data_IF_922889317512
#
_entry.id   IF_922889317512
#
_cell.length_a   1.000
_cell.length_b   1.000
_cell.length_c   1.000
_cell.angle_alpha   90.00
_cell.angle_beta   90.00
_cell.angle_gamma   90.00
#
_symmetry.space_group_name_H-M   'P 1'
#
loop_
_entity.id
_entity.type
_entity.pdbx_description
1 polymer ?
#
# COMPACT_ATOMS: atom_id res chain seq x y z
N UNK A 1 10.84 -15.04 -15.21
CA UNK A 1 9.83 -14.83 -16.47
C UNK A 1 8.48 -15.38 -16.56
N UNK A 2 8.46 -17.06 -16.63
CA UNK A 2 7.49 -17.52 -16.66
C UNK A 2 6.61 -17.49 -15.09
N UNK A 3 6.83 -17.58 -14.37
CA UNK A 3 6.67 -17.24 -13.06
C UNK A 3 5.35 -16.10 -12.76
N UNK A 4 5.72 -15.18 -13.95
CA UNK A 4 5.35 -13.71 -13.48
C UNK A 4 4.29 -13.38 -14.63
N UNK A 5 3.99 -14.78 -15.73
CA UNK A 5 2.92 -14.39 -16.19
C UNK A 5 1.52 -14.73 -16.29
N UNK A 6 1.17 -15.23 -14.97
CA UNK A 6 -0.19 -15.54 -14.61
C UNK A 6 -0.30 -13.99 -13.44
N UNK A 7 0.47 -13.23 -13.17
CA UNK A 7 0.61 -11.85 -12.02
C UNK A 7 0.08 -10.97 -13.38
N UNK A 8 0.90 -11.22 -14.72
CA UNK A 8 1.03 -9.95 -15.78
C UNK A 8 -1.14 -10.19 -16.38
N UNK A 9 -1.29 -11.67 -16.08
CA UNK A 9 -2.76 -11.91 -16.89
C UNK A 9 -3.70 -11.87 -15.77
N UNK A 10 -2.95 -11.41 -14.15
CA UNK A 10 -4.32 -11.55 -13.31
C UNK A 10 -4.88 -9.79 -13.58
N UNK A 11 -3.84 -8.67 -13.55
CA UNK A 11 -3.53 -7.22 -13.51
C UNK A 11 -4.44 -7.08 -14.72
N UNK A 12 -4.18 -7.92 -15.99
CA UNK A 12 -4.86 -7.37 -17.21
C UNK A 12 -6.49 -7.76 -17.47
N UNK A 13 -6.70 -8.72 -16.44
CA UNK A 13 -8.33 -9.29 -16.06
C UNK A 13 -8.90 -8.16 -15.21
N UNK A 14 -8.11 -7.68 -14.11
CA UNK A 14 -8.66 -6.59 -13.07
C UNK A 14 -9.37 -5.54 -13.12
N UNK A 15 -10.57 -5.15 -12.70
CA UNK A 15 -11.27 -4.13 -12.80
C UNK A 15 -11.22 -2.84 -11.38
N UNK A 16 -11.49 -3.73 -10.18
CA UNK A 16 -11.10 -3.20 -9.24
C UNK A 16 -9.37 -3.65 -8.55
N UNK A 17 -8.16 -3.33 -8.74
CA UNK A 17 -7.16 -3.93 -8.49
C UNK A 17 -6.07 -2.98 -7.39
N UNK A 18 -5.66 -3.74 -6.74
CA UNK A 18 -5.21 -2.85 -5.25
C UNK A 18 -3.90 -3.17 -5.17
N UNK A 19 -2.47 -2.48 -4.79
CA UNK A 19 -1.23 -2.84 -4.48
C UNK A 19 -1.38 -2.97 -2.93
N UNK A 20 -0.97 -3.95 -2.29
CA UNK A 20 -0.68 -4.00 -0.89
C UNK A 20 0.39 -4.07 -0.51
N UNK A 21 1.57 -3.77 -0.17
CA UNK A 21 2.83 -3.60 -0.16
C UNK A 21 3.49 -3.38 1.69
N UNK A 22 4.47 -3.99 1.80
CA UNK A 22 5.24 -4.30 3.26
C UNK A 22 6.53 -4.09 3.46
N UNK A 23 7.18 -4.21 4.47
CA UNK A 23 8.47 -4.33 4.51
C UNK A 23 9.72 -4.95 3.88
N UNK A 24 9.13 -5.80 3.24
CA UNK A 24 9.65 -6.74 1.86
C UNK A 24 9.75 -5.64 0.86
N UNK A 25 9.00 -4.39 0.65
CA UNK A 25 9.57 -3.69 -0.57
C UNK A 25 10.77 -2.42 -0.27
N UNK A 26 11.02 -2.68 0.97
CA UNK A 26 12.31 -1.40 1.69
C UNK A 26 13.24 -0.88 0.70
N UNK A 27 13.82 -2.18 0.16
CA UNK A 27 14.94 -2.27 -1.00
C UNK A 27 14.31 -1.57 -2.28
N UNK A 28 12.78 -2.23 -2.69
CA UNK A 28 12.34 -2.03 -3.83
C UNK A 28 11.67 -0.61 -4.52
N UNK A 29 11.57 0.13 -4.01
CA UNK A 29 10.92 1.79 -3.59
C UNK A 29 10.99 2.23 -5.09
N UNK A 30 11.73 2.21 -6.05
CA UNK A 30 12.19 2.74 -7.59
C UNK A 30 11.24 2.28 -7.87
N UNK A 31 11.36 0.70 -7.97
CA UNK A 31 11.09 -0.43 -8.64
C UNK A 31 9.31 -0.42 -8.75
N UNK A 32 8.97 -0.64 -7.49
CA UNK A 32 7.66 -0.07 -7.06
C UNK A 32 6.77 1.09 -7.50
N UNK A 33 7.44 2.43 -7.39
CA UNK A 33 6.88 3.61 -7.85
C UNK A 33 6.75 3.66 -9.55
N UNK A 34 7.65 3.08 -10.17
CA UNK A 34 7.34 2.56 -11.50
C UNK A 34 6.28 1.68 -11.60
N UNK A 35 6.58 0.51 -10.86
CA UNK A 35 5.30 -0.40 -11.44
C UNK A 35 3.73 0.25 -10.90
N UNK A 36 3.47 0.90 -9.28
CA UNK A 36 2.40 1.56 -9.73
C UNK A 36 1.98 2.89 -10.64
N UNK A 37 2.69 3.77 -11.10
CA UNK A 37 2.77 4.99 -11.94
C UNK A 37 2.03 4.64 -13.13
N UNK A 38 3.00 3.61 -14.13
CA UNK A 38 2.63 2.71 -15.51
C UNK A 38 1.47 2.29 -14.97
N UNK A 39 0.67 1.28 -14.10
CA UNK A 39 -0.30 0.77 -13.81
C UNK A 39 -1.72 1.65 -13.91
N UNK A 40 -1.62 2.49 -12.95
CA UNK A 40 -2.31 3.59 -12.36
C UNK A 40 -3.37 2.89 -11.13
N UNK A 41 -2.73 1.85 -10.50
CA UNK A 41 -3.33 1.47 -9.52
C UNK A 41 -3.50 2.04 -8.41
N UNK A 42 -4.11 1.90 -7.66
CA UNK A 42 -4.12 2.41 -6.15
C UNK A 42 -3.18 1.78 -5.44
N UNK A 43 -2.75 2.24 -4.36
CA UNK A 43 -1.55 1.61 -3.27
C UNK A 43 -1.52 1.96 -2.22
N UNK A 44 -1.28 0.97 -1.87
CA UNK A 44 -1.78 0.98 0.53
C UNK A 44 -0.73 0.23 0.88
N UNK A 45 -0.42 0.60 2.31
CA UNK A 45 1.00 -0.02 2.85
C UNK A 45 0.86 -0.49 4.14
N UNK A 46 1.53 -1.23 4.53
CA UNK A 46 1.34 -1.76 5.98
C UNK A 46 2.21 -0.96 6.77
N UNK A 47 2.24 -0.97 8.16
CA UNK A 47 2.84 0.33 8.90
C UNK A 47 4.45 -0.30 8.68
N UNK A 48 5.06 -1.25 8.40
CA UNK A 48 6.40 -1.53 8.11
C UNK A 48 6.84 -0.86 6.48
N UNK A 49 5.68 -0.73 6.14
CA UNK A 49 6.27 -0.17 4.51
C UNK A 49 6.14 1.25 4.33
N UNK A 50 5.76 1.80 5.19
CA UNK A 50 5.96 3.78 5.44
C UNK A 50 6.79 4.27 4.47
N UNK A 51 6.84 4.63 4.09
CA UNK A 51 8.19 5.52 3.15
C UNK A 51 8.82 5.14 1.90
N UNK A 52 8.75 3.85 1.47
CA UNK A 52 8.50 3.09 0.21
C UNK A 52 7.75 3.69 -1.12
N UNK A 53 6.68 3.98 -0.79
CA UNK A 53 6.24 4.94 -1.71
C UNK A 53 5.79 6.35 -0.67
N UNK A 54 5.67 7.24 -1.78
CA UNK A 54 5.45 8.67 -1.05
C UNK A 54 3.70 9.00 -0.82
N UNK A 55 4.13 8.78 0.73
CA UNK A 55 2.41 9.46 1.17
C UNK A 55 1.54 10.44 0.98
N UNK A 56 2.19 11.71 0.18
CA UNK A 56 2.09 12.61 -0.34
C UNK A 56 1.62 12.25 -1.87
N UNK A 57 1.99 11.26 -2.74
CA UNK A 57 1.51 10.97 -3.86
C UNK A 57 0.06 10.88 -4.12
N UNK A 58 -0.64 11.20 -5.38
CA UNK A 58 -2.00 11.04 -5.26
C UNK A 58 -2.74 9.51 -5.46
N UNK A 59 -1.78 8.66 -5.73
CA UNK A 59 -2.24 7.10 -5.93
C UNK A 59 -2.12 6.67 -4.64
N UNK A 60 -1.01 7.17 -3.78
CA UNK A 60 -1.14 6.51 -2.35
C UNK A 60 -2.56 6.63 -1.58
N UNK A 61 -2.86 5.58 -0.44
CA UNK A 61 -4.01 5.12 -0.01
C UNK A 61 -3.63 5.35 1.51
N UNK A 62 -2.35 5.32 1.51
CA UNK A 62 -1.66 5.76 3.19
C UNK A 62 -1.76 4.38 3.69
N UNK A 63 -2.17 4.11 4.91
CA UNK A 63 -1.98 3.05 5.91
C UNK A 63 -3.18 2.21 5.72
N UNK A 64 -3.46 1.15 5.89
CA UNK A 64 -4.19 -0.07 6.03
C UNK A 64 -4.46 -0.74 7.70
N UNK A 65 -5.44 -1.23 7.49
CA UNK A 65 -5.95 -1.88 8.62
C UNK A 65 -6.38 -1.62 9.95
N UNK A 66 -6.10 -1.70 11.00
CA UNK A 66 -7.35 -1.15 12.45
C UNK A 66 -6.94 0.06 12.86
N UNK A 67 -5.62 0.79 12.17
CA UNK A 67 -5.42 2.18 12.75
C UNK A 67 -5.47 2.73 10.94
N UNK A 68 -5.75 2.14 10.26
CA UNK A 68 -5.82 2.36 8.62
C UNK A 68 -6.83 4.01 8.06
N UNK A 69 -6.35 3.94 6.93
CA UNK A 69 -7.69 4.96 6.38
C UNK A 69 -8.62 4.17 6.26
N UNK A 70 -10.33 5.45 5.94
CA UNK A 70 -10.92 4.27 5.52
C UNK A 70 -10.75 3.97 4.35
N UNK A 71 -10.54 5.00 3.54
CA UNK A 71 -9.84 4.62 1.62
C UNK A 71 -9.04 3.27 1.34
N UNK A 72 -7.97 3.12 2.47
CA UNK A 72 -7.68 2.01 1.88
C UNK A 72 -8.37 0.83 2.38
N UNK A 73 -8.89 0.70 3.44
CA UNK A 73 -9.52 -0.48 3.88
C UNK A 73 -10.67 -0.77 2.78
N UNK A 74 -11.86 0.20 2.54
CA UNK A 74 -12.26 0.40 1.52
C UNK A 74 -12.11 -0.64 0.05
N UNK A 75 -10.79 -0.13 -0.14
CA UNK A 75 -10.08 -0.43 -1.20
C UNK A 75 -9.68 -1.63 -1.16
N UNK A 76 -9.45 -2.13 0.11
CA UNK A 76 -9.06 -3.85 0.07
C UNK A 76 -10.23 -4.67 0.01
N UNK A 77 -11.37 -3.86 0.90
CA UNK A 77 -12.69 -5.13 0.77
C UNK A 77 -13.41 -4.87 -0.42
N UNK A 78 -13.31 -4.05 -1.16
CA UNK A 78 -14.19 -4.09 -2.82
C UNK A 78 -13.08 -4.30 -3.93
N UNK A 79 -11.82 -4.76 -3.61
CA UNK A 79 -11.09 -5.26 -4.58
C UNK A 79 -11.62 -6.64 -5.23
N UNK A 80 -11.25 -6.46 -6.18
CA UNK A 80 -11.10 -7.61 -7.44
C UNK A 80 -10.12 -8.74 -7.37
N UNK A 81 -8.76 -7.65 -7.30
CA UNK A 81 -7.61 -8.25 -7.69
C UNK A 81 -6.22 -7.57 -6.35
N UNK A 82 -6.21 -8.41 -5.36
CA UNK A 82 -5.33 -8.36 -4.28
C UNK A 82 -3.89 -8.20 -4.86
N UNK A 83 -2.97 -7.22 -5.09
CA UNK A 83 -1.74 -7.51 -5.54
C UNK A 83 -0.64 -7.12 -3.54
N UNK A 84 0.07 -8.06 -3.23
CA UNK A 84 0.43 -8.29 -2.10
C UNK A 84 1.71 -8.56 -1.71
N UNK A 85 2.55 -7.78 -1.54
CA UNK A 85 4.18 -7.09 -1.86
C UNK A 85 4.83 -7.67 -0.84
N UNK A 86 5.87 -8.42 -0.53
CA UNK A 86 6.72 -8.15 0.79
C UNK A 86 5.83 -8.11 1.99
N UNK A 87 4.46 -8.67 2.25
CA UNK A 87 3.72 -8.64 3.35
C UNK A 87 3.39 -10.10 3.88
N UNK A 88 2.98 -9.68 5.21
CA UNK A 88 2.94 -11.57 5.90
C UNK A 88 1.44 -11.84 6.43
N UNK A 89 0.61 -10.62 5.85
CA UNK A 89 -0.91 -10.63 6.27
C UNK A 89 -1.46 -10.93 7.57
N UNK A 90 -0.52 -9.51 8.22
CA UNK A 90 -0.85 -10.14 9.92
C UNK A 90 -2.53 -9.49 10.58
N UNK A 91 -2.75 -9.82 11.37
CA UNK A 91 -3.75 -9.89 12.31
C UNK A 91 -4.51 -8.06 12.72
N UNK A 92 -3.21 -7.22 12.89
CA UNK A 92 -3.53 -5.69 13.31
C UNK A 92 -3.77 -5.05 11.47
N UNK A 93 -4.13 -5.95 10.39
CA UNK A 93 -3.66 -5.46 9.28
C UNK A 93 -5.11 -6.48 8.47
N UNK A 94 -5.56 -7.57 8.87
CA UNK A 94 -6.64 -8.27 7.92
C UNK A 94 -7.20 -8.27 9.10
N UNK A 95 -7.78 -8.46 10.32
CA UNK A 95 -8.61 -8.37 11.40
C UNK A 95 -9.09 -10.02 11.23
N UNK A 96 -10.49 -9.79 10.73
CA UNK A 96 -11.38 -11.23 10.82
C UNK A 96 -10.89 -11.57 9.05
N UNK A 97 -10.12 -12.78 9.28
CA UNK A 97 -9.18 -13.48 7.74
C UNK A 97 -10.31 -13.31 6.61
N UNK A 98 -11.41 -14.08 6.98
CA UNK A 98 -12.34 -14.37 6.17
C UNK A 98 -12.93 -13.60 5.69
N UNK A 99 -13.27 -12.45 6.24
CA UNK A 99 -13.74 -11.30 5.77
C UNK A 99 -12.45 -10.26 5.25
N UNK A 100 -11.34 -10.84 5.31
CA UNK A 100 -10.30 -9.67 4.68
C UNK A 100 -10.27 -9.99 2.91
N UNK A 101 -10.60 -9.04 1.84
CA UNK A 101 -10.24 -8.90 0.54
C UNK A 101 -10.87 -10.36 -0.11
N UNK A 102 -11.82 -10.88 0.51
CA UNK A 102 -13.14 -11.58 0.45
C UNK A 102 -13.51 -11.86 -1.16
N UNK A 103 -13.59 -11.48 -1.94
CA UNK A 103 -13.88 -11.08 -3.64
C UNK A 103 -12.97 -10.60 -4.55
N UNK A 104 -11.48 -10.74 -3.63
CA UNK A 104 -10.03 -10.48 -4.53
C UNK A 104 -9.41 -11.81 -4.73
N UNK A 105 -9.35 -11.96 -5.67
CA UNK A 105 -8.19 -12.90 -6.14
C UNK A 105 -6.92 -12.08 -5.52
N UNK A 106 -5.73 -12.76 -5.05
CA UNK A 106 -4.75 -12.90 -4.18
C UNK A 106 -3.65 -13.40 -5.24
N UNK A 107 -2.50 -12.21 -5.29
CA UNK A 107 -0.98 -12.49 -5.94
C UNK A 107 -0.43 -11.83 -4.76
N UNK A 108 0.54 -13.02 -4.44
CA UNK A 108 1.64 -12.94 -3.33
C UNK A 108 2.33 -13.27 -3.62
N UNK A 109 3.86 -12.30 -3.46
CA UNK A 109 5.27 -11.81 -3.82
C UNK A 109 5.79 -11.86 -2.73
N UNK A 110 6.01 -13.20 -1.64
CA UNK A 110 7.27 -13.00 -0.67
C UNK A 110 8.44 -14.02 -1.01
N UNK A 111 9.81 -13.58 -0.23
CA UNK A 111 10.92 -14.17 -0.17
C UNK A 111 10.70 -15.41 0.28
N UNK A 112 10.06 -15.41 1.56
CA UNK A 112 9.89 -16.65 2.45
C UNK A 112 8.65 -17.53 1.89
N UNK A 113 8.94 -18.60 1.60
CA UNK A 113 7.60 -19.35 1.17
C UNK A 113 6.92 -19.94 2.26
N UNK A 114 7.30 -19.72 3.75
CA UNK A 114 6.64 -20.03 4.93
C UNK A 114 5.68 -19.14 4.93
N UNK A 115 5.31 -17.87 4.61
CA UNK A 115 4.85 -16.95 4.23
C UNK A 115 3.44 -16.80 3.59
N UNK A 116 4.12 -17.63 2.71
CA UNK A 116 2.72 -17.93 1.53
C UNK A 116 2.15 -18.99 1.65
N UNK A 117 0.60 -18.16 1.22
CA UNK A 117 -0.88 -19.18 1.89
C UNK A 117 -0.47 -19.29 2.93
N UNK A 118 0.04 -18.75 4.44
CA UNK A 118 -0.02 -18.63 5.75
C UNK A 118 -1.32 -18.67 6.66
N UNK A 119 -1.47 -17.68 6.37
CA UNK A 119 -2.89 -16.57 6.77
C UNK A 119 -4.20 -16.55 5.78
N UNK A 120 -3.63 -16.34 4.58
CA UNK A 120 -4.70 -16.16 3.83
C UNK A 120 -3.94 -17.00 2.17
N UNK A 121 -5.09 -17.82 1.85
CA UNK A 121 -4.79 -18.50 0.13
C UNK A 121 -4.21 -17.60 -0.92
N UNK A 122 -2.82 -17.51 -1.29
CA UNK A 122 -2.94 -16.59 -2.49
C UNK A 122 -3.15 -17.58 -3.90
N UNK A 123 -3.82 -17.09 -4.75
CA UNK A 123 -4.53 -17.63 -5.92
C UNK A 123 -3.03 -17.47 -6.85
N UNK A 124 -2.22 -16.64 -6.64
CA UNK A 124 -0.65 -16.40 -7.28
C UNK A 124 0.49 -16.43 -6.71
N UNK A 125 1.10 -17.34 -6.64
CA UNK A 125 2.21 -16.87 -5.68
C UNK A 125 3.56 -16.77 -6.63
N UNK A 126 4.38 -16.09 -5.96
CA UNK A 126 5.45 -16.36 -6.57
C UNK A 126 7.12 -16.36 -5.22
N UNK A 127 7.11 -17.39 -4.71
CA UNK A 127 8.25 -16.72 -4.08
C UNK A 127 9.76 -16.16 -4.45
N UNK A 128 9.61 -15.15 -4.30
CA UNK A 128 11.12 -14.50 -4.77
C UNK A 128 11.39 -13.09 -4.05
N UNK A 129 12.62 -12.56 -4.38
CA UNK A 129 12.45 -11.31 -3.44
C UNK A 129 11.64 -10.61 -4.32
N UNK A 130 11.12 -9.40 -4.19
CA UNK A 130 9.87 -8.28 -4.46
C UNK A 130 10.91 -7.26 -5.15
N UNK A 131 12.15 -7.01 -5.21
CA UNK A 131 12.78 -5.88 -6.31
C UNK A 131 13.01 -6.68 -7.47
N UNK A 132 13.72 -7.68 -7.79
CA UNK A 132 13.98 -8.24 -9.45
C UNK A 132 12.33 -8.76 -9.71
N UNK A 133 11.12 -9.63 -9.13
CA UNK A 133 10.06 -9.66 -9.70
C UNK A 133 8.98 -8.61 -10.40
N UNK A 134 9.41 -6.83 -9.69
CA UNK A 134 9.45 -5.71 -10.18
C UNK A 134 9.75 -5.24 -11.49
N UNK A 135 11.09 -5.79 -11.44
CA UNK A 135 11.89 -5.10 -12.32
C UNK A 135 11.36 -6.12 -13.52
N UNK A 136 11.12 -7.36 -13.31
CA UNK A 136 10.53 -8.17 -14.28
C UNK A 136 9.38 -7.70 -14.95
N UNK A 137 8.56 -7.11 -14.11
CA UNK A 137 6.92 -7.19 -14.21
C UNK A 137 6.92 -5.68 -15.06
N UNK A 138 7.89 -4.74 -15.01
CA UNK A 138 7.69 -3.31 -15.66
C UNK A 138 8.72 -3.71 -16.57
N UNK A 139 9.47 -4.44 -17.40
CA UNK A 139 9.61 -5.16 -18.38
C UNK A 139 8.48 -5.85 -18.87
N UNK A 140 7.97 -6.19 -18.56
CA UNK A 140 6.63 -7.26 -19.31
C UNK A 140 5.28 -6.38 -19.32
N UNK A 141 5.33 -5.15 -19.02
CA UNK A 141 4.14 -4.32 -18.88
C UNK A 141 4.91 -3.21 -19.84
N UNK A 142 4.45 -3.99 -21.14
CA UNK A 142 4.45 -2.28 -22.32
C UNK A 142 3.27 -1.11 -22.41
N UNK A 143 3.85 -0.31 -22.84
CA UNK A 143 2.93 0.95 -22.48
C UNK A 143 1.46 0.79 -23.50
N UNK A 144 1.26 -0.26 -24.04
CA UNK A 144 0.20 -0.84 -24.59
C UNK A 144 -1.05 -1.38 -23.41
N UNK A 145 -0.12 -2.43 -23.15
CA UNK A 145 -0.47 -2.95 -21.71
C UNK A 145 -0.89 -2.02 -20.56
N UNK A 146 -0.02 -1.07 -20.22
CA UNK A 146 -0.48 0.09 -19.24
C UNK A 146 -1.60 0.56 -19.34
N UNK A 147 -1.28 1.61 -20.55
CA UNK A 147 -2.35 2.02 -21.71
C UNK A 147 -3.84 1.44 -20.91
N UNK A 148 -4.38 -0.43 -21.42
CA UNK A 148 -5.64 -0.90 -21.42
C UNK A 148 -5.99 -1.46 -19.93
N UNK A 149 -4.74 -1.23 -18.77
CA UNK A 149 -5.05 -1.61 -17.62
C UNK A 149 -5.55 0.08 -17.30
N UNK A 150 -4.72 1.10 -17.30
CA UNK A 150 -5.47 2.23 -16.95
C UNK A 150 -6.48 2.70 -17.27
N UNK A 151 -7.03 2.63 -18.45
CA UNK A 151 -8.16 2.63 -18.82
C UNK A 151 -9.32 1.69 -17.77
N UNK A 152 -9.23 0.66 -18.30
CA UNK A 152 -9.94 -0.26 -17.84
C UNK A 152 -10.57 0.04 -16.14
N UNK A 153 -9.28 0.34 -15.72
CA UNK A 153 -9.25 0.91 -13.61
C UNK A 153 -10.06 2.34 -13.59
N UNK A 154 -9.59 2.90 -14.69
CA UNK A 154 -10.08 4.33 -14.29
C UNK A 154 -11.55 4.66 -13.71
N UNK A 155 -12.81 3.82 -13.78
CA UNK A 155 -14.15 4.13 -12.73
C UNK A 155 -13.30 3.52 -11.51
N UNK A 156 -12.83 2.45 -11.28
CA UNK A 156 -12.47 2.40 -9.89
C UNK A 156 -11.54 3.15 -8.88
N UNK A 157 -10.58 4.02 -10.06
CA UNK A 157 -9.46 5.12 -9.35
C UNK A 157 -10.81 5.91 -8.90
N UNK A 158 -11.74 6.27 -9.85
CA UNK A 158 -12.64 7.49 -9.53
C UNK A 158 -13.43 7.05 -8.20
N UNK A 159 -13.90 6.01 -8.02
CA UNK A 159 -14.86 5.67 -6.83
C UNK A 159 -13.70 5.82 -5.45
N UNK A 160 -12.33 5.20 -5.45
CA UNK A 160 -12.00 5.53 -3.93
C UNK A 160 -11.20 6.56 -3.72
N UNK A 161 -11.28 7.55 -5.34
CA UNK A 161 -11.09 8.82 -4.96
C UNK A 161 -12.33 9.53 -4.30
N UNK A 162 -13.39 9.42 -4.28
CA UNK A 162 -14.79 9.69 -4.25
C UNK A 162 -14.86 9.56 -3.00
N UNK A 163 -14.21 8.09 -2.64
CA UNK A 163 -14.38 7.63 -0.71
C UNK A 163 -13.04 8.76 -0.03
N UNK A 164 -11.87 8.74 -0.80
CA UNK A 164 -11.39 9.50 -0.22
C UNK A 164 -11.79 10.82 0.32
N UNK A 165 -12.65 11.46 -0.21
CA UNK A 165 -13.10 12.69 0.05
C UNK A 165 -14.16 12.96 0.85
N UNK A 166 -14.93 11.86 1.18
CA UNK A 166 -15.81 11.54 1.94
C UNK A 166 -15.54 11.26 3.13
N UNK A 167 -14.38 10.38 3.25
CA UNK A 167 -13.53 10.13 4.68
C UNK A 167 -12.82 10.28 4.30
N UNK A 168 -12.07 11.57 4.43
CA UNK A 168 -10.53 11.51 4.75
C UNK A 168 -10.13 11.63 6.16
N UNK A 169 -8.82 11.18 6.86
CA UNK A 169 -8.41 11.82 7.72
C UNK A 169 -8.49 13.16 8.46
N UNK A 170 -9.00 12.82 9.80
CA UNK A 170 -9.51 14.33 10.29
C UNK A 170 -8.85 14.55 12.08
N UNK A 171 -8.35 15.92 12.45
CA UNK A 171 -8.45 15.68 13.96
C UNK A 171 -9.28 16.86 14.12
N UNK A 172 -9.37 17.01 15.77
CA UNK A 172 -10.12 17.94 16.35
C UNK A 172 -9.95 19.33 16.18
N UNK A 173 -10.36 20.01 15.60
CA UNK A 173 -9.84 21.42 15.85
C UNK A 173 -10.23 22.34 16.99
N UNK A 174 -8.92 22.39 17.43
CA UNK A 174 -8.79 22.90 18.87
C UNK A 174 -8.07 24.25 19.37
N UNK A 175 -8.16 24.93 19.45
CA UNK A 175 -7.15 26.46 20.34
C UNK A 175 -6.99 26.36 21.30
N UNK A 176 -7.21 25.66 22.60
CA UNK A 176 -6.88 25.48 24.01
C UNK A 176 -5.68 24.21 24.58
N UNK A 177 -5.75 23.50 23.83
CA UNK A 177 -4.81 22.28 23.70
C UNK A 177 -3.94 21.74 22.53
N UNK A 178 -2.45 21.68 22.81
CA UNK A 178 -1.47 20.77 21.03
C UNK A 178 -2.40 19.98 21.00
N UNK A 179 -3.02 20.00 19.71
CA UNK A 179 -3.34 18.67 19.13
C UNK A 179 -2.30 17.83 18.20
N UNK A 180 -2.04 16.47 19.13
CA UNK A 180 -0.87 15.56 18.71
C UNK A 180 -0.61 15.26 17.35
N UNK A 181 -2.01 14.93 16.33
CA UNK A 181 -1.53 14.69 15.21
C UNK A 181 -1.41 16.48 14.47
N UNK A 182 -2.08 17.25 15.11
CA UNK A 182 -1.35 18.43 14.60
C UNK A 182 0.02 18.82 14.45
N UNK A 183 0.70 18.81 15.58
CA UNK A 183 1.93 18.62 16.56
C UNK A 183 3.23 17.66 15.35
N UNK A 184 2.51 16.28 14.88
CA UNK A 184 3.44 15.64 14.06
C UNK A 184 3.15 16.44 12.59
N UNK A 185 1.42 16.76 11.93
CA UNK A 185 2.13 17.46 10.81
C UNK A 185 2.79 18.22 10.81
N UNK A 186 3.06 19.47 11.63
CA UNK A 186 3.87 20.89 11.58
C UNK A 186 5.00 20.09 11.73
N UNK A 187 5.70 19.34 12.21
CA UNK A 187 6.65 18.95 12.60
C UNK A 187 7.35 18.08 11.13
N UNK A 188 6.28 17.32 10.41
CA UNK A 188 6.59 17.10 8.58
C UNK A 188 6.72 18.48 7.60
N UNK A 189 5.99 19.25 7.61
CA UNK A 189 6.11 20.65 7.43
C UNK A 189 8.08 21.12 7.44
N UNK A 190 7.40 21.25 8.69
CA UNK A 190 8.98 21.76 8.98
C UNK A 190 10.36 20.80 8.18
N UNK A 191 10.36 19.64 8.68
CA UNK A 191 11.12 18.63 7.91
C UNK A 191 11.49 18.95 6.50
N UNK A 192 10.40 19.21 6.00
CA UNK A 192 9.76 18.74 4.64
C UNK A 192 9.40 17.28 4.48
N UNK A 193 9.50 16.40 5.39
CA UNK A 193 9.08 14.98 5.18
C UNK A 193 10.77 14.12 5.51
N UNK A 194 11.41 14.97 5.35
CA UNK A 194 13.25 14.10 5.07
C UNK A 194 13.90 13.83 6.13
N UNK A 195 12.82 13.81 7.37
CA UNK A 195 14.08 13.22 8.86
C UNK A 195 13.37 12.04 8.83
N UNK A 196 13.89 11.04 9.68
CA UNK A 196 13.78 9.87 10.13
C UNK A 196 13.39 9.94 11.46
N UNK A 197 12.08 9.30 10.96
CA UNK A 197 11.06 9.57 12.65
C UNK A 197 11.20 7.94 13.55
N UNK A 198 11.85 8.03 14.54
CA UNK A 198 12.14 6.34 15.67
C UNK A 198 10.25 7.17 16.72
N UNK A 199 9.81 5.51 16.93
CA UNK A 199 8.70 6.09 17.84
C UNK A 199 8.71 4.86 19.25
N UNK A 200 8.51 4.87 20.37
CA UNK A 200 7.96 3.79 21.16
C UNK A 200 6.61 3.17 20.56
N UNK A 201 6.06 2.55 21.13
CA UNK A 201 4.78 2.46 20.82
C UNK A 201 3.30 2.82 21.61
N UNK A 202 2.47 2.86 21.10
CA UNK A 202 1.06 3.72 21.31
C UNK A 202 0.57 4.63 20.76
N UNK A 203 -0.29 5.44 21.11
CA UNK A 203 -1.10 6.54 20.06
C UNK A 203 -0.23 7.29 18.83
N UNK A 204 0.78 7.69 19.68
CA UNK A 204 1.98 8.75 19.17
C UNK A 204 2.34 7.94 18.28
N UNK A 205 2.83 6.59 18.21
CA UNK A 205 3.29 5.60 17.07
C UNK A 205 2.02 5.79 15.97
N UNK A 206 0.94 5.79 16.37
CA UNK A 206 -0.42 5.77 15.06
C UNK A 206 -0.47 6.69 14.25
N UNK A 207 -0.08 7.95 15.27
CA UNK A 207 -0.21 9.59 14.65
C UNK A 207 0.57 9.75 14.13
N UNK A 208 1.95 9.11 14.02
CA UNK A 208 3.25 9.47 13.31
C UNK A 208 3.23 8.63 12.30
N UNK A 209 2.70 7.58 12.06
CA UNK A 209 2.46 6.40 10.74
C UNK A 209 1.51 7.44 9.87
N UNK A 210 0.39 8.11 10.50
CA UNK A 210 -0.80 8.60 9.73
C UNK A 210 -0.37 10.28 9.40
N UNK A 211 0.23 10.73 10.07
CA UNK A 211 0.25 12.21 9.96
C UNK A 211 1.44 13.05 9.28
N UNK A 212 2.87 11.88 9.52
CA UNK A 212 3.86 12.55 9.29
C UNK A 212 4.01 11.83 7.93
N UNK A 213 4.68 13.41 6.21
CA UNK A 213 4.45 12.68 5.03
C UNK A 213 5.83 12.01 4.58
N UNK A 214 6.07 10.37 5.39
CA UNK A 214 7.31 9.84 4.48
C UNK A 214 7.08 9.70 3.00
N UNK A 215 8.47 10.53 2.53
CA UNK A 215 9.10 10.25 1.49
C UNK A 215 9.93 8.98 0.61
N UNK A 216 10.66 8.67 2.03
CA UNK A 216 11.71 7.63 1.74
C UNK A 216 11.61 6.42 2.10
N UNK A 217 12.13 5.24 1.88
CA UNK A 217 12.60 4.20 2.44
C UNK A 217 13.06 4.45 3.71
N UNK A 218 12.80 3.58 4.89
CA UNK A 218 13.93 3.22 5.99
C UNK A 218 13.96 4.80 6.95
N UNK A 219 12.91 6.08 6.53
CA UNK A 219 12.37 7.05 7.29
C UNK A 219 11.29 6.81 8.61
N UNK A 220 11.16 5.82 8.38
CA UNK A 220 10.06 5.13 9.44
C UNK A 220 10.77 3.97 10.42
N UNK A 221 10.89 4.01 11.23
CA UNK A 221 11.53 3.47 12.52
C UNK A 221 11.00 2.83 13.66
N UNK A 222 9.96 2.13 14.23
CA UNK A 222 9.60 1.60 14.94
C UNK A 222 9.67 0.66 15.34
N UNK A 223 9.61 0.30 17.24
CA UNK A 223 9.14 -0.53 17.73
C UNK A 223 8.32 -1.48 17.42
#
# INVERSE_FOLDING_TARGET
VAQLQPVLAALQAASKPVIYYGGGCQEAAQELREFAHRTGIPITSTLMGLGVFSTEDPQCLQMLGMHGTVYANYAIDQADLLVALGVRFDDRVTGKLEAFAQRARIVHIDIDTAEISKNKTAHVSVCADVKPSLQVLNKLITDSIAADISHRIAPWVAEVARIRAEFPMRYPDRDDVIVPQYAIQVLGEETNGDAIITTGVGQHQMWAAQWYPYKTPRAWVTS
#
